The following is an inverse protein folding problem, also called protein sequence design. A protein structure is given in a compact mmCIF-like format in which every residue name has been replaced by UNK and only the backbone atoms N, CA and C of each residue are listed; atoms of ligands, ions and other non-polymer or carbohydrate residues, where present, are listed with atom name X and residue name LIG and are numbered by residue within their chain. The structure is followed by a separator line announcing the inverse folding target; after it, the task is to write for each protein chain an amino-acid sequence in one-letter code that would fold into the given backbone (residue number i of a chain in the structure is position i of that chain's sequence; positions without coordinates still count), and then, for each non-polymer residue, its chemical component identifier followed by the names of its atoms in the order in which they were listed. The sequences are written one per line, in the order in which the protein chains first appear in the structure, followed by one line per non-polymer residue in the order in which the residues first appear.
data_IF_735959296174
#
_entry.id   IF_735959296174
#
_cell.length_a   1.000
_cell.length_b   1.000
_cell.length_c   1.000
_cell.angle_alpha   90.00
_cell.angle_beta   90.00
_cell.angle_gamma   90.00
#
_symmetry.space_group_name_H-M   'P 1'
#
loop_
_entity.id
_entity.type
_entity.pdbx_description
1 polymer ?
#
# COMPACT_ATOMS: atom_id res chain seq x y z
N UNK A 1 51.19 -52.03 -33.10
CA UNK A 1 52.17 -51.43 -32.53
C UNK A 1 53.30 -53.05 -31.90
N UNK A 2 53.40 -53.84 -32.90
CA UNK A 2 54.38 -55.15 -32.35
C UNK A 2 55.79 -54.87 -32.28
N UNK A 3 56.99 -55.37 -31.59
CA UNK A 3 57.91 -55.80 -32.52
C UNK A 3 58.22 -56.73 -31.01
N UNK A 4 58.67 -58.07 -31.91
CA UNK A 4 59.06 -59.35 -31.82
C UNK A 4 61.11 -58.60 -31.85
N UNK A 5 61.66 -58.99 -31.22
CA UNK A 5 63.37 -59.69 -31.82
C UNK A 5 63.91 -60.51 -30.33
N UNK A 6 64.67 -61.69 -31.31
CA UNK A 6 65.50 -62.70 -30.35
C UNK A 6 66.59 -62.16 -31.23
N UNK A 7 67.88 -62.49 -30.52
CA UNK A 7 69.01 -62.94 -30.69
C UNK A 7 70.10 -63.00 -29.36
N UNK A 8 70.90 -64.39 -29.31
CA UNK A 8 72.03 -64.91 -28.87
C UNK A 8 73.12 -64.20 -28.76
N UNK A 9 73.68 -64.95 -28.01
CA UNK A 9 75.50 -65.53 -27.98
C UNK A 9 76.20 -63.88 -27.12
N UNK A 10 77.08 -63.69 -26.98
CA UNK A 10 78.28 -65.13 -26.48
C UNK A 10 79.24 -65.05 -25.20
N UNK A 11 79.72 -65.72 -24.49
CA UNK A 11 80.68 -65.83 -23.70
C UNK A 11 81.72 -64.95 -23.51
N UNK A 12 82.58 -64.02 -22.79
CA UNK A 12 83.52 -63.54 -22.73
C UNK A 12 83.94 -63.54 -21.22
N UNK A 13 85.59 -63.72 -20.70
CA UNK A 13 85.25 -64.42 -19.78
C UNK A 13 86.57 -63.79 -18.82
N UNK A 14 86.59 -63.59 -17.60
CA UNK A 14 87.62 -63.19 -16.34
C UNK A 14 88.53 -62.11 -17.01
N UNK A 15 89.15 -61.51 -15.66
CA UNK A 15 90.11 -60.87 -14.85
C UNK A 15 89.74 -59.55 -14.13
N UNK A 16 89.36 -59.88 -13.03
CA UNK A 16 90.02 -59.69 -11.73
C UNK A 16 91.43 -58.91 -11.52
N UNK A 17 91.25 -58.20 -10.75
CA UNK A 17 92.13 -57.31 -9.59
C UNK A 17 91.91 -56.29 -9.00
N UNK A 18 91.72 -56.42 -7.88
CA UNK A 18 91.24 -56.03 -6.49
C UNK A 18 92.09 -54.91 -6.50
N UNK A 19 91.80 -54.17 -5.31
CA UNK A 19 92.32 -52.89 -4.84
C UNK A 19 91.39 -52.50 -3.66
N UNK A 20 91.69 -53.34 -1.95
CA UNK A 20 91.64 -52.56 -0.71
C UNK A 20 90.06 -52.38 -0.61
N UNK A 21 89.08 -53.29 -0.59
CA UNK A 21 87.84 -53.56 -0.23
C UNK A 21 87.50 -52.61 1.42
N UNK A 22 87.70 -51.31 1.88
CA UNK A 22 86.76 -50.92 3.00
C UNK A 22 85.71 -51.03 2.75
N UNK A 23 85.11 -52.56 2.66
CA UNK A 23 84.04 -53.13 2.07
C UNK A 23 82.98 -54.08 3.10
N UNK A 24 83.87 -54.41 4.15
CA UNK A 24 83.03 -54.08 5.80
C UNK A 24 81.98 -52.91 5.80
N UNK A 25 82.91 -51.68 5.71
CA UNK A 25 82.05 -50.48 6.09
C UNK A 25 80.81 -50.09 5.13
N UNK A 26 81.12 -50.28 3.52
CA UNK A 26 80.24 -50.08 2.55
C UNK A 26 79.01 -51.82 2.44
N UNK A 27 79.38 -52.67 2.76
CA UNK A 27 78.35 -53.58 2.82
C UNK A 27 77.68 -53.67 4.14
N UNK A 28 78.32 -53.16 5.46
CA UNK A 28 77.25 -52.61 6.48
C UNK A 28 76.35 -51.72 6.30
N UNK A 29 76.42 -50.89 5.81
CA UNK A 29 76.03 -49.33 5.57
C UNK A 29 74.37 -50.12 4.30
N UNK A 30 74.89 -50.56 2.92
CA UNK A 30 74.47 -51.25 2.17
C UNK A 30 72.93 -52.00 2.56
N UNK A 31 74.15 -52.81 3.71
CA UNK A 31 72.75 -54.01 4.33
C UNK A 31 71.68 -52.97 5.47
N UNK A 32 72.26 -51.74 6.14
CA UNK A 32 71.36 -50.86 6.87
C UNK A 32 70.45 -50.24 5.95
N UNK A 33 70.67 -49.84 4.88
CA UNK A 33 69.77 -48.90 3.89
C UNK A 33 68.62 -49.84 3.47
N UNK A 34 68.93 -51.22 3.34
CA UNK A 34 67.97 -52.01 2.75
C UNK A 34 66.99 -52.70 3.68
N UNK A 35 67.43 -52.66 4.99
CA UNK A 35 66.48 -52.78 6.05
C UNK A 35 65.61 -51.77 6.13
N UNK A 36 66.03 -50.28 6.07
CA UNK A 36 65.47 -49.14 6.50
C UNK A 36 64.51 -48.80 5.36
N UNK A 37 64.39 -49.36 3.95
CA UNK A 37 63.66 -49.44 2.96
C UNK A 37 62.63 -50.46 3.28
N UNK A 38 63.07 -51.55 3.29
CA UNK A 38 61.90 -52.68 3.53
C UNK A 38 61.14 -51.94 4.67
N UNK A 39 61.45 -51.37 5.59
CA UNK A 39 60.85 -50.60 7.07
C UNK A 39 59.59 -49.69 6.46
N UNK A 40 60.19 -48.38 5.69
CA UNK A 40 59.72 -47.52 5.12
C UNK A 40 58.45 -47.82 3.92
N UNK A 41 58.76 -49.34 3.29
CA UNK A 41 57.72 -50.00 2.76
C UNK A 41 56.75 -50.64 3.49
N UNK A 42 56.87 -51.17 4.45
CA UNK A 42 55.97 -51.76 5.27
C UNK A 42 54.78 -50.86 6.48
N UNK A 43 55.25 -49.58 5.81
CA UNK A 43 54.28 -48.61 6.56
C UNK A 43 53.33 -48.50 7.81
N UNK A 44 54.26 -48.90 8.56
CA UNK A 44 54.22 -48.35 10.47
C UNK A 44 53.56 -50.29 10.21
N UNK A 45 53.32 -51.07 9.81
CA UNK A 45 52.93 -52.57 10.08
C UNK A 45 53.61 -53.33 11.46
N UNK A 46 53.08 -53.77 12.04
CA UNK A 46 54.00 -54.65 13.56
C UNK A 46 55.40 -55.64 12.58
N UNK A 47 54.98 -56.15 11.77
CA UNK A 47 56.42 -56.83 11.07
C UNK A 47 57.23 -55.59 10.24
N UNK A 48 57.31 -54.39 10.16
CA UNK A 48 57.80 -53.52 10.03
C UNK A 48 58.88 -52.75 11.42
N UNK A 49 57.91 -52.92 12.41
CA UNK A 49 58.42 -52.47 13.52
C UNK A 49 59.36 -54.04 14.09
N UNK A 50 59.43 -55.15 13.98
CA UNK A 50 60.07 -56.08 14.07
C UNK A 50 61.78 -55.95 13.50
N UNK A 51 61.11 -55.93 12.29
CA UNK A 51 62.61 -55.27 10.98
C UNK A 51 63.11 -54.50 11.42
N UNK A 52 62.75 -53.30 12.38
CA UNK A 52 63.76 -51.89 13.18
C UNK A 52 64.71 -52.72 13.92
N UNK A 53 64.28 -53.69 14.99
CA UNK A 53 64.61 -54.15 15.91
C UNK A 53 66.13 -55.19 16.08
N UNK A 54 66.19 -55.36 14.81
CA UNK A 54 67.22 -56.09 14.31
C UNK A 54 68.53 -55.27 13.55
N UNK A 55 68.36 -53.69 13.76
CA UNK A 55 69.42 -53.29 13.05
C UNK A 55 70.09 -52.19 14.45
N UNK A 56 71.60 -52.28 13.64
CA UNK A 56 72.86 -52.07 14.72
C UNK A 56 72.91 -50.83 15.15
N UNK A 57 71.97 -49.91 14.69
CA UNK A 57 72.22 -48.38 15.16
C UNK A 57 71.34 -47.76 16.00
N UNK A 58 71.31 -48.23 17.18
CA UNK A 58 70.15 -47.45 17.71
C UNK A 58 69.52 -45.82 17.89
N UNK A 59 70.46 -44.89 17.34
CA UNK A 59 70.37 -43.90 17.17
C UNK A 59 69.30 -43.73 15.60
N UNK A 60 69.45 -44.54 14.91
CA UNK A 60 69.01 -44.29 13.65
C UNK A 60 67.49 -44.93 14.01
N UNK A 61 67.51 -46.34 14.60
CA UNK A 61 66.07 -46.75 14.69
C UNK A 61 65.40 -45.58 15.31
N UNK A 62 65.45 -44.95 16.83
CA UNK A 62 64.81 -44.27 17.35
C UNK A 62 64.74 -42.93 16.09
N UNK A 63 65.22 -42.38 15.99
CA UNK A 63 64.21 -41.31 14.76
C UNK A 63 63.80 -41.71 13.51
N UNK A 64 63.72 -43.04 13.05
CA UNK A 64 62.32 -43.54 12.11
C UNK A 64 61.66 -43.76 12.90
N UNK A 65 61.62 -44.14 14.36
CA UNK A 65 60.30 -44.88 15.02
C UNK A 65 59.29 -43.49 15.22
N UNK A 66 60.35 -42.27 16.03
CA UNK A 66 59.94 -40.95 16.24
C UNK A 66 59.08 -40.23 14.69
N UNK A 67 59.82 -40.71 13.60
CA UNK A 67 59.31 -39.80 12.40
C UNK A 67 57.81 -41.09 11.82
N UNK A 68 58.02 -42.10 12.32
CA UNK A 68 56.51 -43.06 11.88
C UNK A 68 55.75 -43.12 12.58
N UNK A 69 56.08 -42.40 13.96
CA UNK A 69 54.97 -41.31 14.88
C UNK A 69 54.60 -40.56 14.70
N UNK A 70 55.23 -39.73 14.69
CA UNK A 70 55.17 -38.43 14.17
C UNK A 70 54.03 -38.24 12.58
N UNK A 71 54.42 -38.97 11.52
CA UNK A 71 53.70 -39.18 10.24
C UNK A 71 52.80 -40.00 10.63
N UNK A 72 52.08 -40.94 11.49
CA UNK A 72 50.87 -41.23 11.98
C UNK A 72 50.05 -40.86 13.02
N UNK A 73 50.74 -39.64 13.50
CA UNK A 73 49.92 -38.84 14.43
C UNK A 73 49.53 -37.53 13.61
N UNK A 74 50.37 -37.05 13.19
CA UNK A 74 49.86 -36.01 11.98
C UNK A 74 48.67 -36.67 11.08
N UNK A 75 49.41 -37.61 10.19
CA UNK A 75 48.19 -38.03 9.34
C UNK A 75 46.90 -38.85 10.07
N UNK A 76 46.90 -38.81 11.13
CA UNK A 76 45.06 -39.26 11.96
C UNK A 76 45.29 -37.97 12.09
N UNK A 77 45.83 -36.87 12.69
CA UNK A 77 44.76 -35.11 12.65
C UNK A 77 44.49 -35.17 12.03
N UNK A 78 45.15 -35.12 10.73
CA UNK A 78 44.64 -34.52 9.53
C UNK A 78 43.52 -35.00 8.61
N UNK A 79 43.32 -36.22 8.90
CA UNK A 79 42.43 -37.13 8.32
C UNK A 79 41.18 -36.51 9.12
N UNK A 80 41.34 -36.82 10.60
CA UNK A 80 40.50 -36.13 11.72
C UNK A 80 39.55 -34.65 10.92
N UNK A 81 40.91 -33.79 11.07
CA UNK A 81 40.44 -32.61 10.66
C UNK A 81 39.07 -32.47 8.87
N UNK A 82 40.01 -33.03 8.29
CA UNK A 82 38.81 -33.21 7.00
C UNK A 82 37.71 -34.14 7.11
N UNK A 83 37.47 -35.11 8.25
CA UNK A 83 36.33 -35.54 8.26
C UNK A 83 35.38 -35.02 9.50
N UNK A 84 36.32 -34.14 10.24
CA UNK A 84 35.13 -33.03 11.22
C UNK A 84 34.59 -32.08 9.84
N UNK A 85 35.74 -31.56 9.13
CA UNK A 85 35.36 -30.58 8.41
C UNK A 85 34.34 -30.90 6.77
N UNK A 86 34.49 -32.05 6.32
CA UNK A 86 33.46 -32.49 6.14
C UNK A 86 31.88 -32.76 6.28
N UNK A 87 31.79 -33.59 7.81
CA UNK A 87 30.89 -33.62 8.39
C UNK A 87 29.67 -32.58 8.91
N UNK A 88 30.87 -31.33 9.28
CA UNK A 88 29.84 -29.67 9.36
C UNK A 88 29.44 -29.28 8.08
N UNK A 89 30.17 -29.28 7.13
CA UNK A 89 29.78 -29.04 5.61
C UNK A 89 28.34 -29.66 5.13
N UNK A 90 28.37 -30.92 5.30
CA UNK A 90 27.12 -31.98 5.05
C UNK A 90 26.10 -31.41 6.12
N UNK A 91 26.41 -31.24 7.14
CA UNK A 91 25.17 -30.87 8.23
C UNK A 91 24.66 -29.47 7.93
N UNK A 92 25.46 -28.28 7.53
CA UNK A 92 24.95 -27.23 7.33
C UNK A 92 24.37 -27.22 5.88
N UNK A 93 24.64 -27.75 4.81
CA UNK A 93 24.03 -28.24 3.69
C UNK A 93 22.43 -28.80 3.80
N UNK A 94 22.70 -29.59 4.60
CA UNK A 94 21.45 -30.79 4.76
C UNK A 94 20.42 -29.35 5.30
N UNK A 95 21.13 -28.89 6.35
CA UNK A 95 20.35 -27.76 7.24
C UNK A 95 19.77 -26.33 6.59
N UNK A 96 20.23 -26.23 5.12
CA UNK A 96 20.14 -25.43 4.29
C UNK A 96 18.84 -25.85 3.80
N UNK A 97 18.95 -26.92 3.07
CA UNK A 97 18.05 -27.63 2.74
C UNK A 97 16.51 -27.95 3.22
N UNK A 98 17.03 -28.25 4.35
CA UNK A 98 15.78 -27.98 5.26
C UNK A 98 14.57 -26.84 5.38
N UNK A 99 15.28 -25.70 5.70
CA UNK A 99 15.21 -24.57 5.94
C UNK A 99 14.32 -23.96 5.00
N UNK A 100 15.00 -24.13 3.68
CA UNK A 100 14.66 -23.94 2.41
C UNK A 100 13.02 -24.49 1.74
N UNK A 101 12.89 -25.94 2.28
CA UNK A 101 12.01 -27.08 2.33
C UNK A 101 10.85 -26.33 2.92
N UNK A 102 11.06 -26.35 4.07
CA UNK A 102 9.91 -25.68 5.10
C UNK A 102 9.43 -24.19 4.91
N UNK A 103 10.39 -23.48 3.80
CA UNK A 103 10.03 -21.94 3.73
C UNK A 103 9.05 -22.23 2.43
N UNK A 104 9.36 -23.24 1.42
CA UNK A 104 8.30 -23.30 0.29
C UNK A 104 7.24 -24.08 0.78
N UNK A 105 7.05 -25.11 1.95
CA UNK A 105 6.25 -25.69 1.91
C UNK A 105 5.23 -24.53 2.78
N UNK A 106 5.39 -23.65 3.46
CA UNK A 106 4.44 -23.35 4.24
C UNK A 106 4.05 -21.95 3.08
N UNK A 107 4.97 -21.45 2.50
CA UNK A 107 4.52 -20.45 0.96
C UNK A 107 3.52 -21.19 -0.08
N UNK A 108 3.63 -22.65 -0.30
CA UNK A 108 2.70 -23.42 -0.93
C UNK A 108 1.14 -23.37 -0.14
N UNK A 109 1.09 -23.89 1.16
CA UNK A 109 0.20 -23.55 2.10
C UNK A 109 -0.43 -22.54 2.03
N UNK A 110 -0.04 -21.17 2.26
CA UNK A 110 -0.71 -19.96 2.31
C UNK A 110 -1.47 -19.80 0.80
N UNK A 111 -0.54 -19.69 -0.23
CA UNK A 111 -0.97 -19.86 -1.29
C UNK A 111 -2.32 -20.63 -1.63
N UNK A 112 -2.31 -22.05 -1.34
CA UNK A 112 -3.22 -22.89 -1.63
C UNK A 112 -4.59 -22.36 -0.50
N UNK A 113 -4.30 -21.97 0.87
CA UNK A 113 -5.36 -21.42 1.33
C UNK A 113 -5.75 -20.35 0.88
N UNK A 114 -5.19 -19.23 0.18
CA UNK A 114 -5.82 -17.51 0.00
C UNK A 114 -6.39 -18.23 -1.32
N UNK A 115 -6.19 -19.10 -2.41
CA UNK A 115 -6.77 -19.59 -3.53
C UNK A 115 -8.09 -20.42 -3.11
N UNK A 116 -8.75 -20.94 -1.82
CA UNK A 116 -9.46 -21.71 -1.99
C UNK A 116 -10.57 -21.04 -0.74
N UNK A 117 -10.22 -19.86 -0.20
CA UNK A 117 -10.80 -18.89 0.35
C UNK A 117 -11.30 -17.67 -1.11
N UNK A 118 -10.35 -17.61 -2.06
CA UNK A 118 -10.84 -16.75 -2.68
C UNK A 118 -11.97 -17.32 -3.55
N UNK A 119 -11.48 -18.99 -4.12
CA UNK A 119 -13.14 -19.66 -4.84
C UNK A 119 -13.69 -19.84 -4.08
N UNK A 120 -13.72 -20.17 -2.90
CA UNK A 120 -15.08 -20.07 -1.81
C UNK A 120 -16.19 -18.86 -1.92
N UNK A 121 -15.43 -17.94 -2.00
CA UNK A 121 -15.93 -16.07 -1.86
C UNK A 121 -16.67 -16.23 -3.22
N UNK A 122 -15.83 -16.51 -3.80
CA UNK A 122 -16.59 -15.88 -5.52
C UNK A 122 -18.08 -17.05 -5.19
N UNK A 123 -17.79 -18.31 -5.36
CA UNK A 123 -19.01 -19.36 -5.18
C UNK A 123 -20.10 -18.90 -4.31
N UNK A 124 -19.76 -18.66 -3.21
CA UNK A 124 -20.74 -17.41 -2.07
C UNK A 124 -21.47 -16.96 -2.83
N UNK A 125 -20.91 -15.75 -3.34
CA UNK A 125 -21.28 -14.56 -4.00
C UNK A 125 -22.28 -15.13 -5.02
N UNK A 126 -22.10 -16.19 -5.79
CA UNK A 126 -22.89 -16.63 -6.80
C UNK A 126 -23.82 -17.01 -6.60
N UNK A 127 -23.85 -17.70 -5.17
CA UNK A 127 -25.15 -18.64 -4.64
C UNK A 127 -25.70 -18.06 -4.45
N UNK A 128 -25.17 -16.41 -3.71
CA UNK A 128 -26.19 -15.31 -3.08
C UNK A 128 -27.18 -14.86 -4.19
N UNK A 129 -26.51 -14.40 -5.24
CA UNK A 129 -26.95 -13.52 -6.58
C UNK A 129 -28.12 -14.52 -7.36
N UNK A 130 -27.85 -16.32 -7.80
CA UNK A 130 -28.84 -16.80 -7.95
C UNK A 130 -29.81 -17.05 -6.93
N UNK A 131 -29.66 -17.16 -5.96
CA UNK A 131 -30.72 -17.58 -4.94
C UNK A 131 -31.55 -15.77 -4.97
N UNK A 132 -31.47 -15.17 -4.87
CA UNK A 132 -31.84 -13.54 -5.29
C UNK A 132 -32.72 -13.70 -6.28
N UNK A 133 -32.39 -13.87 -7.77
CA UNK A 133 -32.44 -14.40 -8.80
C UNK A 133 -34.06 -15.26 -8.93
N UNK A 134 -33.50 -16.33 -8.37
CA UNK A 134 -34.92 -17.28 -7.88
C UNK A 134 -36.03 -16.98 -6.92
N UNK A 135 -35.79 -15.98 -6.07
CA UNK A 135 -36.40 -15.42 -5.41
C UNK A 135 -37.89 -14.33 -6.06
N UNK A 136 -36.93 -13.45 -7.00
CA UNK A 136 -37.65 -12.59 -7.87
C UNK A 136 -38.76 -13.30 -8.76
N UNK A 137 -37.92 -14.73 -9.34
CA UNK A 137 -38.82 -15.38 -10.46
C UNK A 137 -40.43 -15.84 -9.69
N UNK A 138 -39.80 -16.46 -8.22
CA UNK A 138 -41.00 -17.10 -7.56
C UNK A 138 -42.03 -16.14 -7.19
N UNK A 139 -41.67 -15.39 -6.61
CA UNK A 139 -42.70 -13.97 -5.99
C UNK A 139 -43.46 -13.43 -7.78
N UNK A 140 -42.64 -13.06 -8.86
CA UNK A 140 -43.61 -13.18 -9.99
C UNK A 140 -44.43 -14.41 -10.21
N UNK A 141 -43.76 -15.87 -9.99
CA UNK A 141 -44.81 -16.73 -10.38
C UNK A 141 -46.62 -17.19 -9.55
N UNK A 142 -45.98 -16.53 -8.41
CA UNK A 142 -46.83 -16.60 -7.35
C UNK A 142 -48.20 -15.45 -7.86
N UNK A 143 -47.76 -14.00 -8.46
CA UNK A 143 -48.77 -12.80 -8.62
C UNK A 143 -48.87 -13.44 -9.38
N UNK A 144 -48.84 -14.05 -10.70
CA UNK A 144 -49.57 -14.48 -11.69
C UNK A 144 -50.40 -15.58 -11.90
N UNK A 145 -50.09 -16.63 -10.71
CA UNK A 145 -51.01 -17.82 -10.41
C UNK A 145 -52.04 -17.00 -9.50
N UNK A 146 -51.90 -15.75 -8.91
CA UNK A 146 -52.77 -15.16 -8.22
C UNK A 146 -53.40 -13.82 -8.75
N UNK A 147 -53.28 -13.93 -10.26
CA UNK A 147 -53.51 -12.94 -10.98
C UNK A 147 -55.27 -13.22 -11.29
N UNK A 148 -55.75 -11.51 -11.21
CA UNK A 148 -57.41 -12.06 -11.70
C UNK A 148 -57.60 -12.21 -13.17
N UNK A 149 -57.00 -11.93 -13.97
CA UNK A 149 -56.60 -12.46 -15.24
C UNK A 149 -56.70 -14.16 -15.36
N UNK A 150 -55.61 -14.99 -14.84
CA UNK A 150 -56.22 -16.29 -14.54
C UNK A 150 -57.45 -16.77 -13.98
N UNK A 151 -57.90 -15.87 -13.00
CA UNK A 151 -59.57 -16.30 -12.71
C UNK A 151 -60.60 -16.00 -13.51
N UNK A 152 -60.60 -14.96 -14.42
CA UNK A 152 -61.29 -15.03 -15.23
C UNK A 152 -61.23 -15.61 -16.43
N UNK A 153 -59.84 -15.83 -17.19
CA UNK A 153 -60.28 -17.19 -17.71
C UNK A 153 -60.11 -18.39 -17.38
N UNK A 154 -60.11 -19.27 -16.05
CA UNK A 154 -60.82 -20.18 -15.42
C UNK A 154 -62.33 -19.79 -15.52
N UNK A 155 -62.78 -18.58 -15.51
CA UNK A 155 -64.64 -18.52 -15.18
C UNK A 155 -64.89 -18.54 -16.42
N UNK A 156 -64.19 -17.89 -17.59
CA UNK A 156 -64.57 -18.23 -19.17
C UNK A 156 -64.58 -19.66 -19.49
N UNK A 157 -63.90 -20.63 -19.02
CA UNK A 157 -63.84 -21.84 -19.54
C UNK A 157 -65.05 -22.02 -19.02
N UNK A 158 -65.10 -22.14 -17.57
CA UNK A 158 -66.35 -22.59 -17.28
C UNK A 158 -67.35 -22.23 -17.59
N UNK A 159 -68.14 -21.09 -17.72
CA UNK A 159 -69.14 -20.21 -18.66
C UNK A 159 -69.12 -20.78 -19.80
N UNK A 160 -68.30 -21.26 -20.49
CA UNK A 160 -68.43 -21.68 -21.87
C UNK A 160 -67.65 -22.48 -22.75
N UNK A 161 -67.34 -22.92 -21.79
CA UNK A 161 -66.52 -24.94 -22.24
C UNK A 161 -65.35 -24.17 -22.53
N UNK A 162 -64.65 -25.55 -22.46
CA UNK A 162 -62.93 -25.91 -23.42
C UNK A 162 -63.17 -25.51 -24.81
N UNK A 163 -62.10 -24.22 -25.40
CA UNK A 163 -61.98 -23.92 -26.27
C UNK A 163 -60.93 -24.95 -26.87
N UNK A 164 -59.77 -26.05 -26.16
CA UNK A 164 -59.46 -27.29 -26.78
C UNK A 164 -57.81 -26.99 -25.98
N UNK A 165 -56.89 -27.81 -26.08
CA UNK A 165 -55.84 -27.71 -25.17
C UNK A 165 -54.89 -26.88 -25.71
N UNK A 166 -54.88 -26.74 -27.09
CA UNK A 166 -53.82 -26.05 -27.76
C UNK A 166 -54.28 -24.02 -27.47
N UNK A 167 -55.65 -23.90 -27.34
CA UNK A 167 -55.93 -22.70 -27.18
C UNK A 167 -55.64 -22.20 -25.65
N UNK A 168 -56.11 -23.34 -24.80
CA UNK A 168 -55.60 -22.87 -23.96
C UNK A 168 -54.63 -22.64 -23.16
N UNK A 169 -53.07 -23.87 -23.76
CA UNK A 169 -51.97 -22.90 -23.40
C UNK A 169 -51.44 -21.86 -24.46
N UNK A 170 -52.31 -21.68 -25.03
CA UNK A 170 -51.70 -20.16 -26.14
C UNK A 170 -52.57 -18.78 -24.97
N UNK A 171 -53.51 -19.00 -24.85
CA UNK A 171 -54.48 -18.13 -23.73
C UNK A 171 -53.50 -17.79 -22.57
N UNK A 172 -52.82 -19.24 -21.88
CA UNK A 172 -51.97 -18.81 -20.55
C UNK A 172 -50.37 -18.15 -20.74
N UNK A 173 -50.07 -18.67 -22.03
CA UNK A 173 -49.19 -17.92 -22.49
C UNK A 173 -48.83 -16.62 -22.51
N UNK A 174 -50.48 -15.89 -23.20
CA UNK A 174 -50.39 -14.85 -23.37
C UNK A 174 -50.75 -13.94 -22.11
N UNK A 175 -51.72 -14.66 -21.58
CA UNK A 175 -52.10 -13.65 -20.08
C UNK A 175 -50.66 -13.86 -19.07
N UNK A 176 -49.49 -14.49 -19.62
CA UNK A 176 -48.17 -14.17 -18.60
C UNK A 176 -47.55 -12.87 -19.23
N UNK A 177 -47.61 -12.65 -20.65
CA UNK A 177 -47.10 -11.65 -21.39
C UNK A 177 -48.17 -9.98 -20.93
N UNK A 178 -49.17 -10.55 -20.74
CA UNK A 178 -49.90 -9.28 -20.61
C UNK A 178 -49.98 -9.17 -18.58
N UNK A 179 -49.55 -9.84 -18.28
CA UNK A 179 -49.39 -9.71 -16.71
C UNK A 179 -47.84 -8.68 -16.80
N UNK A 180 -46.89 -9.20 -17.21
CA UNK A 180 -45.69 -8.82 -17.47
C UNK A 180 -45.66 -7.85 -17.94
N UNK A 181 -46.36 -7.03 -18.58
CA UNK A 181 -46.67 -5.81 -19.41
C UNK A 181 -47.45 -4.93 -18.60
N UNK A 182 -48.17 -5.55 -17.87
CA UNK A 182 -49.00 -4.61 -16.73
C UNK A 182 -47.95 -4.17 -15.86
N UNK A 183 -47.04 -5.07 -14.99
CA UNK A 183 -46.28 -4.94 -13.86
C UNK A 183 -45.44 -4.02 -14.67
N UNK A 184 -44.83 -3.99 -15.61
CA UNK A 184 -44.01 -2.90 -16.61
C UNK A 184 -44.46 -1.07 -16.51
N UNK A 185 -45.99 -1.44 -16.60
CA UNK A 185 -46.97 -0.18 -16.90
C UNK A 185 -46.78 0.45 -15.70
N UNK A 186 -46.84 -0.58 -13.95
CA UNK A 186 -47.32 -0.12 -12.74
C UNK A 186 -46.12 0.65 -12.13
N UNK A 187 -44.72 -0.11 -12.39
CA UNK A 187 -43.78 0.63 -12.22
C UNK A 187 -43.12 1.91 -12.93
N UNK A 188 -43.83 2.08 -14.24
CA UNK A 188 -43.62 3.01 -15.04
C UNK A 188 -44.29 4.35 -14.43
N UNK A 189 -45.80 3.67 -14.22
CA UNK A 189 -46.80 5.25 -13.24
C UNK A 189 -46.13 5.01 -11.88
N UNK A 190 -45.34 4.54 -11.04
CA UNK A 190 -45.00 4.76 -9.88
C UNK A 190 -44.06 5.37 -9.95
N UNK A 191 -43.13 5.40 -10.90
CA UNK A 191 -41.76 6.16 -11.06
C UNK A 191 -42.38 8.02 -11.85
N UNK A 192 -43.93 8.00 -12.41
CA UNK A 192 -44.04 8.89 -13.20
C UNK A 192 -44.49 9.93 -11.77
N UNK A 193 -45.46 9.28 -10.65
CA UNK A 193 -45.82 9.57 -9.17
C UNK A 193 -44.85 10.65 -8.83
N UNK A 194 -44.01 9.68 -8.66
CA UNK A 194 -42.40 10.25 -7.71
C UNK A 194 -42.09 12.01 -8.00
N UNK A 195 -42.42 11.42 -10.00
CA UNK A 195 -41.13 12.61 -10.83
C UNK A 195 -42.29 14.01 -10.77
N UNK A 196 -43.81 13.56 -10.21
CA UNK A 196 -44.79 14.68 -10.14
C UNK A 196 -44.65 15.24 -8.89
N UNK A 197 -44.27 14.38 -8.07
CA UNK A 197 -44.12 14.98 -6.69
C UNK A 197 -42.87 16.14 -6.70
N UNK A 198 -42.08 15.35 -7.25
CA UNK A 198 -40.50 16.17 -7.30
C UNK A 198 -40.84 17.64 -8.34
N UNK A 199 -41.36 17.57 -9.38
CA UNK A 199 -41.84 18.64 -9.76
C UNK A 199 -42.32 19.73 -9.05
N UNK A 200 -43.64 18.99 -7.93
CA UNK A 200 -44.58 20.03 -7.57
C UNK A 200 -43.09 20.72 -6.24
N UNK A 201 -42.56 20.34 -5.29
CA UNK A 201 -41.45 20.48 -4.57
C UNK A 201 -40.90 21.79 -5.38
N UNK A 202 -40.31 21.41 -6.66
CA UNK A 202 -39.30 22.25 -7.31
C UNK A 202 -39.90 23.40 -7.31
N UNK A 203 -41.03 23.65 -7.90
CA UNK A 203 -41.87 24.99 -7.75
C UNK A 203 -42.58 25.62 -6.51
N UNK A 204 -42.68 25.02 -5.69
CA UNK A 204 -42.83 25.12 -4.11
C UNK A 204 -41.39 26.47 -3.62
N UNK A 205 -40.10 25.51 -4.07
CA UNK A 205 -39.48 26.01 -4.01
C UNK A 205 -38.66 27.20 -5.04
N UNK A 206 -39.30 27.45 -6.13
CA UNK A 206 -39.08 28.40 -7.03
C UNK A 206 -39.54 29.93 -6.50
N UNK A 207 -40.92 29.49 -5.92
CA UNK A 207 -42.15 30.46 -5.41
C UNK A 207 -41.44 31.05 -4.28
N UNK A 208 -40.99 29.90 -3.31
CA UNK A 208 -39.63 30.52 -1.86
C UNK A 208 -38.88 31.50 -2.12
N UNK A 209 -37.96 31.22 -3.59
CA UNK A 209 -37.18 31.82 -3.89
C UNK A 209 -37.50 33.63 -3.97
N UNK A 210 -38.60 33.37 -5.67
CA UNK A 210 -39.17 34.74 -5.62
C UNK A 210 -39.35 35.46 -4.61
N UNK A 211 -40.33 34.88 -3.76
CA UNK A 211 -40.50 35.69 -2.48
C UNK A 211 -39.50 36.34 -1.42
N UNK A 212 -38.40 35.70 -1.28
CA UNK A 212 -37.16 35.64 -0.86
C UNK A 212 -36.61 37.30 -1.47
N UNK A 213 -36.60 36.87 -2.82
CA UNK A 213 -35.74 37.96 -3.83
C UNK A 213 -36.62 39.28 -4.03
N UNK A 214 -37.55 39.37 -3.66
CA UNK A 214 -39.06 40.44 -3.41
C UNK A 214 -38.69 41.13 -2.30
N UNK A 215 -38.27 40.17 -1.43
CA UNK A 215 -38.38 41.10 0.40
C UNK A 215 -37.14 41.56 0.50
N UNK A 216 -35.76 41.14 -0.62
CA UNK A 216 -34.67 41.26 -0.21
C UNK A 216 -34.26 42.98 -1.47
N UNK A 217 -34.92 42.55 -2.01
CA UNK A 217 -35.61 44.30 -3.25
C UNK A 217 -35.92 45.26 -2.37
N UNK A 218 -36.93 45.00 -1.46
CA UNK A 218 -37.90 45.80 -0.40
C UNK A 218 -36.47 46.60 0.72
N UNK A 219 -35.82 45.52 1.13
CA UNK A 219 -34.92 45.82 2.22
C UNK A 219 -33.88 46.98 1.59
N UNK A 220 -33.68 46.36 0.25
CA UNK A 220 -32.86 47.43 -0.55
C UNK A 220 -33.04 49.08 -0.88
N UNK A 221 -34.19 48.61 -1.11
CA UNK A 221 -34.95 50.34 -1.34
C UNK A 221 -35.29 50.80 -0.06
N UNK A 222 -35.45 50.36 1.04
CA UNK A 222 -35.69 50.97 2.40
C UNK A 222 -34.05 51.37 2.66
N UNK A 223 -33.39 50.93 2.63
CA UNK A 223 -31.88 50.97 3.18
C UNK A 223 -31.36 52.26 2.24
N UNK A 224 -31.96 52.09 0.91
CA UNK A 224 -31.14 53.25 -0.15
C UNK A 224 -31.93 54.93 0.62
N UNK A 225 -33.30 54.57 0.72
CA UNK A 225 -33.81 55.83 1.20
C UNK A 225 -33.37 56.01 2.72
N UNK A 226 -33.04 55.33 3.78
CA UNK A 226 -33.03 55.54 4.85
C UNK A 226 -31.28 56.61 4.74
N UNK A 227 -30.45 55.63 3.15
CA UNK A 227 -29.18 56.68 3.18
C UNK A 227 -29.42 57.88 2.85
N UNK A 228 -30.20 58.39 2.29
CA UNK A 228 -30.92 59.92 1.15
C UNK A 228 -30.94 60.54 2.84
N UNK A 229 -31.68 59.53 3.35
CA UNK A 229 -32.41 60.85 4.92
C UNK A 229 -31.29 61.12 5.77
N UNK A 230 -30.38 60.16 5.77
CA UNK A 230 -29.22 60.24 6.76
C UNK A 230 -28.22 61.51 5.92
N UNK A 231 -27.76 61.12 4.72
CA UNK A 231 -27.06 62.17 3.88
C UNK A 231 -27.78 63.65 3.55
N UNK A 232 -29.23 63.64 3.64
CA UNK A 232 -29.75 65.20 3.94
C UNK A 232 -29.84 66.01 5.40
N UNK A 233 -29.95 64.49 6.83
CA UNK A 233 -29.50 65.49 8.09
C UNK A 233 -27.83 65.44 8.42
N UNK A 234 -27.37 65.03 6.89
CA UNK A 234 -25.55 65.40 7.55
C UNK A 234 -25.61 66.54 7.22
N UNK A 235 -25.94 67.13 5.81
CA UNK A 235 -25.71 67.87 5.00
C UNK A 235 -26.71 69.29 6.33
N UNK A 236 -27.63 69.40 6.49
CA UNK A 236 -28.71 70.17 7.07
C UNK A 236 -27.32 70.60 8.79
N UNK A 237 -27.37 69.21 9.18
CA UNK A 237 -26.26 69.89 10.47
C UNK A 237 -25.39 70.39 10.06
N UNK A 238 -24.58 70.39 8.67
CA UNK A 238 -22.96 71.00 8.42
C UNK A 238 -23.66 72.45 8.07
N UNK A 239 -24.54 72.63 7.60
CA UNK A 239 -25.56 74.18 7.56
C UNK A 239 -25.85 74.88 8.98
N UNK A 240 -26.00 74.38 9.72
CA UNK A 240 -26.80 74.83 10.79
C UNK A 240 -25.31 75.29 11.53
N UNK A 241 -24.41 74.06 11.89
CA UNK A 241 -23.04 74.44 12.15
C UNK A 241 -21.81 75.95 12.02
N UNK A 242 -22.35 76.10 10.14
CA UNK A 242 -21.55 77.23 9.65
C UNK A 242 -22.48 78.03 10.19
N UNK A 243 -24.06 78.03 10.42
CA UNK A 243 -24.86 79.71 10.42
C UNK A 243 -24.06 79.78 12.19
N UNK A 244 -24.33 78.65 12.95
CA UNK A 244 -23.90 79.12 14.20
C UNK A 244 -22.22 79.81 14.50
N UNK A 245 -21.47 79.16 13.84
CA UNK A 245 -19.87 79.81 13.61
C UNK A 245 -19.96 81.44 12.99
N UNK A 246 -21.07 81.83 12.27
CA UNK A 246 -21.00 83.14 11.60
C UNK A 246 -22.02 83.84 13.17
N UNK A 247 -22.77 83.08 13.32
CA UNK A 247 -23.68 84.04 14.51
C UNK A 247 -22.38 84.24 15.77
N UNK A 248 -21.55 83.20 15.91
CA UNK A 248 -20.39 83.57 17.42
C UNK A 248 -19.58 84.32 16.80
N UNK A 249 -18.96 84.55 15.41
CA UNK A 249 -18.35 85.69 14.97
C UNK A 249 -19.20 87.07 15.20
N UNK A 250 -19.83 87.18 14.58
CA UNK A 250 -20.95 88.28 14.71
C UNK A 250 -20.90 88.95 16.54
N UNK A 251 -21.35 88.38 17.31
CA UNK A 251 -21.65 88.34 18.45
C UNK A 251 -20.18 89.03 18.99
N UNK A 252 -19.41 87.67 18.75
CA UNK A 252 -17.26 88.34 18.58
C UNK A 252 -17.00 90.28 18.66
N UNK A 253 -17.74 90.35 17.94
CA UNK A 253 -17.39 91.57 16.89
C UNK A 253 -18.23 92.57 17.64
N UNK A 254 -19.32 92.11 17.70
CA UNK A 254 -20.31 93.43 18.62
C UNK A 254 -19.87 93.50 20.10
N UNK A 255 -19.44 92.03 20.28
CA UNK A 255 -18.53 92.46 22.28
C UNK A 255 -17.52 93.84 22.05
N UNK A 256 -16.67 93.40 20.93
CA UNK A 256 -15.48 93.94 20.87
C UNK A 256 -16.01 95.81 20.43
N UNK A 257 -16.84 96.17 19.61
CA UNK A 257 -17.50 97.13 19.24
C UNK A 257 -17.97 98.08 20.48
N UNK A 258 -18.53 97.41 21.79
CA UNK A 258 -19.55 97.39 22.87
C UNK A 258 -18.26 97.91 24.02
N UNK A 259 -17.18 96.93 23.81
CA UNK A 259 -15.90 97.37 24.70
C UNK A 259 -15.52 98.55 24.16
N UNK A 260 -15.09 98.75 23.15
CA UNK A 260 -14.44 100.30 22.15
C UNK A 260 -15.33 101.42 22.58
N UNK A 261 -16.48 101.02 22.56
CA UNK A 261 -17.47 102.20 22.82
C UNK A 261 -17.85 102.75 24.51
N UNK A 262 -17.78 102.05 25.18
CA UNK A 262 -17.85 102.05 26.93
C UNK A 262 -16.47 102.39 26.89
N UNK A 263 -15.43 102.10 26.34
CA UNK A 263 -14.09 103.07 26.02
C UNK A 263 -13.93 104.29 25.74
N UNK A 264 -14.52 104.63 24.89
CA UNK A 264 -14.82 105.72 24.33
C UNK A 264 -15.59 106.70 25.29
N UNK A 265 -16.91 106.06 25.97
CA UNK A 265 -17.57 106.90 26.98
C UNK A 265 -17.08 106.90 28.03
N UNK A 266 -16.40 106.56 28.42
CA UNK A 266 -15.46 106.87 29.93
C UNK A 266 -14.40 107.78 29.45
N UNK A 267 -13.91 107.79 28.39
CA UNK A 267 -12.82 108.82 28.11
C UNK A 267 -13.15 109.62 27.65
N UNK A 268 -14.61 110.18 27.38
CA UNK A 268 -15.03 111.42 26.35
C UNK A 268 -14.97 112.70 27.22
N UNK A 269 -14.74 112.69 28.20
CA UNK A 269 -14.18 113.70 29.37
C UNK A 269 -13.26 114.72 29.16
N UNK A 270 -12.30 114.46 27.81
CA UNK A 270 -10.75 114.40 27.80
C UNK A 270 -10.94 115.86 26.70
N UNK A 271 -12.76 115.61 25.62
CA UNK A 271 -11.93 116.59 24.84
C UNK A 271 -13.82 117.61 24.36
N UNK A 272 -13.14 119.37 24.55
CA UNK A 272 -13.73 120.49 25.00
C UNK A 272 -14.71 120.18 23.69
N UNK A 273 -15.87 120.58 24.01
CA UNK A 273 -17.04 120.80 23.35
C UNK A 273 -17.35 121.80 22.14
N UNK A 274 -17.45 122.22 20.68
CA UNK A 274 -17.92 122.84 19.84
C UNK A 274 -19.04 123.22 19.58
N UNK A 275 -19.37 124.26 19.81
CA UNK A 275 -20.62 124.67 19.45
C UNK A 275 -21.41 124.41 18.50
N UNK A 276 -22.88 124.81 18.17
CA UNK A 276 -23.91 124.32 17.56
C UNK A 276 -24.35 125.33 16.42
N UNK A 277 -24.33 125.45 15.40
CA UNK A 277 -24.76 126.42 14.72
C UNK A 277 -25.45 125.77 13.25
N UNK A 278 -26.56 125.60 13.07
CA UNK A 278 -27.61 125.16 12.14
C UNK A 278 -27.69 127.05 11.71
N UNK A 279 -28.09 127.37 10.53
CA UNK A 279 -28.92 126.63 9.39
C UNK A 279 -28.22 126.54 7.82
N UNK A 280 -29.12 126.28 6.82
CA UNK A 280 -30.11 126.59 6.18
C UNK A 280 -30.31 125.01 5.45
#
# INVERSE_FOLDING_TARGET
MGCTQSKKKSKGKKGETSGRRDDGGQRVLEGQLKVLREVLSAGGSPEGAELLRRHTNEEVCGLVLAILDKVKTETKTELNVVHEQKSKATVEEHQKILKELQMKHEQEKTQQAQTFQTAENALKAKVDELSAELQVFNELKRRVQESTFKRDLQRNIQEHGSPGAFWESEQESLLFVIEMKTERVQEQSRKLQLMHELVEKNLSLEDQIINVLQQNEDLRVRMDNCHTVIQQLSVEQQQLKAALDRQLAANQQLSQEKEQLMFKLRHRDSAPPIQLLAPR
#
